data_IF_877310718447
#
_entry.id   IF_877310718447
#
_cell.length_a   1.000
_cell.length_b   1.000
_cell.length_c   1.000
_cell.angle_alpha   90.00
_cell.angle_beta   90.00
_cell.angle_gamma   90.00
#
_symmetry.space_group_name_H-M   'P 1'
#
loop_
_entity.id
_entity.type
_entity.pdbx_description
1 polymer ?
#
# COMPACT_ATOMS: atom_id res chain seq x y z
N UNK A 1 11.68 -1.87 18.21
CA UNK A 1 11.19 -2.66 16.45
C UNK A 1 11.89 -2.25 15.66
N UNK A 2 12.46 -2.32 14.55
CA UNK A 2 13.20 -1.66 13.20
C UNK A 2 11.93 -1.66 12.20
N UNK A 3 10.91 -0.44 12.67
CA UNK A 3 10.22 -0.15 11.66
C UNK A 3 10.80 0.03 10.37
N UNK A 4 10.70 -0.80 9.41
CA UNK A 4 11.88 -0.75 8.18
C UNK A 4 11.07 0.24 7.05
N UNK A 5 11.67 1.31 7.22
CA UNK A 5 10.71 2.53 6.34
C UNK A 5 11.47 2.77 4.66
N UNK A 6 10.85 2.07 3.86
CA UNK A 6 10.68 2.47 2.49
C UNK A 6 10.42 3.61 2.11
N UNK A 7 11.26 4.78 1.63
CA UNK A 7 11.35 5.82 0.95
C UNK A 7 11.54 6.16 -0.07
N UNK A 8 11.73 5.13 -0.94
CA UNK A 8 12.34 5.35 -2.60
C UNK A 8 11.12 4.17 -3.09
N UNK A 9 11.08 5.20 -4.00
CA UNK A 9 9.66 4.13 -4.55
C UNK A 9 10.59 2.58 -4.87
N UNK A 10 9.87 1.78 -4.47
CA UNK A 10 10.59 0.57 -4.91
C UNK A 10 10.07 -0.12 -6.55
N UNK A 11 11.02 -1.23 -7.06
CA UNK A 11 11.09 -2.02 -8.11
C UNK A 11 9.81 -2.65 -8.09
N UNK A 12 8.48 -2.20 -7.98
CA UNK A 12 7.51 -3.38 -8.36
C UNK A 12 7.30 -4.01 -9.35
N UNK A 13 6.60 -5.25 -9.66
CA UNK A 13 6.52 -6.20 -7.96
C UNK A 13 7.80 -6.36 -7.47
N UNK A 14 7.76 -6.27 -6.10
CA UNK A 14 8.90 -6.52 -5.09
C UNK A 14 9.00 -8.08 -5.55
N UNK A 15 10.20 -8.31 -5.13
CA UNK A 15 10.87 -10.04 -4.84
C UNK A 15 10.82 -10.40 -3.48
N UNK A 16 9.58 -10.92 -3.25
CA UNK A 16 9.22 -11.51 -1.87
C UNK A 16 8.04 -12.92 -1.70
N UNK A 17 7.78 -13.72 -1.23
CA UNK A 17 6.67 -14.36 -1.09
C UNK A 17 5.89 -14.32 0.57
N UNK A 18 4.74 -14.02 0.66
CA UNK A 18 3.80 -13.75 1.77
C UNK A 18 4.13 -15.15 2.70
N UNK A 19 4.65 -14.75 4.16
CA UNK A 19 4.58 -16.03 5.04
C UNK A 19 3.16 -15.33 5.70
N UNK A 20 2.11 -16.40 5.46
CA UNK A 20 1.28 -16.38 6.65
C UNK A 20 1.84 -16.38 8.04
N UNK A 21 0.88 -15.68 9.29
CA UNK A 21 1.05 -15.94 10.33
C UNK A 21 1.00 -17.38 10.63
N UNK A 22 1.85 -18.39 10.81
CA UNK A 22 1.41 -19.72 11.38
C UNK A 22 0.73 -20.04 12.30
N UNK A 23 -0.28 -20.57 11.65
CA UNK A 23 -1.53 -21.31 12.27
C UNK A 23 -2.75 -21.97 11.21
N UNK A 24 -3.19 -22.11 12.13
CA UNK A 24 -4.54 -23.20 11.09
C UNK A 24 -5.52 -22.24 10.38
N UNK A 25 -5.20 -21.06 10.26
CA UNK A 25 -6.20 -19.75 9.17
C UNK A 25 -5.54 -20.23 8.30
N UNK A 26 -5.17 -21.19 6.92
CA UNK A 26 -4.17 -20.98 5.57
C UNK A 26 -4.61 -20.64 4.74
N UNK A 27 -6.53 -20.61 4.78
CA UNK A 27 -7.80 -19.88 3.91
C UNK A 27 -7.61 -18.61 3.63
N UNK A 28 -7.03 -17.97 4.21
CA UNK A 28 -6.83 -16.38 4.10
C UNK A 28 -5.49 -15.88 3.71
N UNK A 29 -4.64 -16.55 3.25
CA UNK A 29 -3.41 -15.98 2.29
C UNK A 29 -3.52 -15.39 1.42
N UNK A 30 -4.70 -14.05 2.01
CA UNK A 30 -5.04 -12.85 0.69
C UNK A 30 -3.52 -12.51 0.47
N UNK A 31 -3.40 -12.70 -1.09
CA UNK A 31 -2.74 -11.59 -2.20
C UNK A 31 -1.24 -10.79 -1.92
N UNK A 32 -0.61 -11.03 -0.92
CA UNK A 32 0.98 -9.74 -0.29
C UNK A 32 1.52 -10.74 -1.62
N UNK A 33 2.36 -9.15 -1.64
CA UNK A 33 3.13 -9.61 -3.09
C UNK A 33 2.58 -10.47 -4.60
N UNK A 34 1.35 -10.94 -4.40
CA UNK A 34 0.75 -11.02 -5.85
C UNK A 34 0.98 -9.93 -7.14
N UNK A 35 1.01 -10.29 -8.47
CA UNK A 35 0.89 -9.27 -9.03
C UNK A 35 -0.80 -8.60 -9.02
N UNK A 36 -1.43 -8.82 -8.46
CA UNK A 36 -2.76 -7.81 -8.65
C UNK A 36 -2.16 -6.33 -7.21
N UNK A 37 -1.86 -7.30 -6.00
CA UNK A 37 -1.48 -6.70 -4.73
C UNK A 37 -0.09 -5.35 -5.29
N UNK A 38 1.02 -5.90 -5.93
CA UNK A 38 2.11 -5.42 -6.18
C UNK A 38 1.49 -4.19 -7.32
N UNK A 39 0.96 -4.19 -7.98
CA UNK A 39 0.42 -3.59 -9.04
C UNK A 39 -0.76 -2.49 -8.47
N UNK A 40 -1.30 -2.42 -7.60
CA UNK A 40 -2.10 -2.10 -7.21
C UNK A 40 -1.37 -0.77 -5.99
N UNK A 41 -0.13 -1.34 -5.28
CA UNK A 41 0.65 -0.94 -4.60
C UNK A 41 1.50 0.34 -5.59
N UNK A 42 1.67 -0.32 -6.93
CA UNK A 42 2.15 0.75 -8.03
C UNK A 42 1.49 2.08 -8.41
N UNK A 43 0.16 1.21 -8.81
CA UNK A 43 -0.57 2.65 -8.75
C UNK A 43 -1.17 3.23 -8.07
N UNK A 44 -0.83 3.25 -6.50
CA UNK A 44 -1.09 4.03 -5.40
C UNK A 44 0.19 5.01 -5.49
N UNK A 45 1.13 4.33 -5.75
CA UNK A 45 2.25 5.11 -5.07
C UNK A 45 2.29 6.26 -6.44
N UNK A 46 2.45 5.90 -7.77
CA UNK A 46 2.38 6.65 -8.64
C UNK A 46 0.87 7.60 -8.88
N UNK A 47 0.01 7.62 -8.28
CA UNK A 47 -1.32 8.38 -7.88
C UNK A 47 -0.92 9.44 -6.81
N UNK A 48 0.13 8.92 -6.02
CA UNK A 48 0.84 10.07 -4.55
C UNK A 48 1.93 10.75 -4.85
N UNK A 49 2.75 10.19 -6.20
CA UNK A 49 3.66 10.82 -6.44
C UNK A 49 3.62 12.25 -7.54
N UNK A 50 2.51 11.71 -8.43
CA UNK A 50 2.00 12.37 -9.15
C UNK A 50 1.00 13.97 -8.64
N UNK A 51 0.65 13.98 -7.42
CA UNK A 51 0.30 15.11 -6.29
C UNK A 51 1.44 15.72 -5.70
N UNK A 52 2.77 15.33 -5.98
CA UNK A 52 3.83 15.74 -5.26
C UNK A 52 3.95 15.74 -3.68
N UNK A 53 3.53 14.31 -3.83
CA UNK A 53 3.84 14.07 -2.05
C UNK A 53 4.91 12.94 -1.77
N UNK A 54 5.40 13.07 -0.44
CA UNK A 54 6.36 12.09 -0.02
C UNK A 54 5.71 11.04 0.04
N UNK A 55 5.60 9.91 -0.71
CA UNK A 55 5.33 8.37 -0.56
C UNK A 55 6.44 7.62 0.06
N UNK A 56 6.07 6.58 1.08
CA UNK A 56 6.73 5.73 1.99
C UNK A 56 6.08 4.63 2.48
N UNK A 57 6.62 3.39 2.59
CA UNK A 57 5.69 2.25 2.94
C UNK A 57 6.67 2.38 4.43
N UNK A 58 5.82 1.80 5.48
CA UNK A 58 5.71 1.41 6.55
C UNK A 58 5.24 -0.18 6.82
N UNK A 59 5.83 -0.46 7.84
CA UNK A 59 6.00 -2.18 8.47
C UNK A 59 5.96 -2.77 6.95
N UNK A 60 6.57 -2.52 5.89
CA UNK A 60 7.24 -3.19 4.69
C UNK A 60 8.40 -3.61 5.01
N UNK A 61 7.91 -5.35 4.26
CA UNK A 61 9.03 -6.52 4.44
C UNK A 61 8.34 -7.63 4.47
N UNK A 62 8.70 -8.35 5.56
CA UNK A 62 8.34 -9.60 5.84
C UNK A 62 7.04 -9.93 7.02
N UNK A 63 6.64 -8.46 7.73
CA UNK A 63 5.69 -8.79 8.72
C UNK A 63 4.44 -7.71 8.07
N UNK A 64 3.13 -8.48 8.53
CA UNK A 64 1.85 -8.19 8.16
C UNK A 64 1.62 -6.42 9.03
N UNK A 65 1.09 -6.17 8.38
CA UNK A 65 0.48 -4.78 8.45
C UNK A 65 1.06 -3.46 7.61
N UNK A 66 1.02 -4.14 6.13
CA UNK A 66 2.02 -3.33 5.46
C UNK A 66 1.26 -2.13 4.85
N UNK A 67 1.42 -0.82 5.41
CA UNK A 67 0.66 0.33 4.58
C UNK A 67 1.23 1.72 3.76
N UNK A 68 0.59 2.04 2.54
CA UNK A 68 1.47 3.37 2.10
C UNK A 68 1.11 4.29 2.64
N UNK A 69 2.01 4.90 3.08
CA UNK A 69 1.56 6.58 3.61
C UNK A 69 2.00 7.54 3.01
N UNK A 70 1.52 8.79 2.16
CA UNK A 70 1.82 9.72 2.15
C UNK A 70 1.53 11.44 2.54
N UNK A 71 2.31 12.30 2.63
CA UNK A 71 2.34 13.73 3.25
C UNK A 71 3.24 14.52 2.04
N UNK A 72 3.30 15.59 3.38
CA UNK A 72 4.34 17.11 2.51
C UNK A 72 5.37 16.65 2.95
N UNK A 73 5.64 15.71 4.01
CA UNK A 73 7.19 15.39 4.73
C UNK A 73 6.72 14.01 4.74
N UNK A 74 8.03 13.64 4.79
CA UNK A 74 8.12 11.90 5.98
C UNK A 74 7.73 11.95 7.23
N UNK A 75 7.08 11.21 7.84
CA UNK A 75 6.91 11.65 9.42
C UNK A 75 5.83 12.13 9.52
N UNK A 76 4.94 12.77 8.40
CA UNK A 76 3.84 13.88 8.43
C UNK A 76 3.34 13.27 7.78
N UNK A 77 2.57 12.14 7.88
CA UNK A 77 1.49 11.34 6.58
C UNK A 77 0.53 11.68 6.90
N UNK A 78 -0.14 12.77 5.99
CA UNK A 78 -1.65 13.02 5.17
C UNK A 78 -2.70 12.04 5.64
N UNK A 79 -2.16 11.19 4.21
CA UNK A 79 -3.03 9.92 4.39
C UNK A 79 -2.07 8.41 4.91
N UNK A 80 -2.54 7.41 5.26
CA UNK A 80 -2.71 6.25 5.05
C UNK A 80 -3.42 5.29 4.53
N UNK A 81 -2.59 4.18 3.90
CA UNK A 81 -3.42 3.23 2.86
C UNK A 81 -2.95 1.82 3.26
N UNK A 82 -3.68 1.13 3.82
CA UNK A 82 -3.62 -0.20 4.56
C UNK A 82 -4.18 -1.59 3.07
N UNK A 83 -3.32 -1.81 2.61
CA UNK A 83 -3.74 -2.14 1.75
C UNK A 83 -4.21 -3.75 1.61
N UNK A 84 -3.64 -4.47 2.61
CA UNK A 84 -4.10 -5.91 3.63
C UNK A 84 -5.55 -5.57 4.41
N UNK A 85 -5.74 -4.19 4.41
CA UNK A 85 -7.17 -4.14 5.22
C UNK A 85 -8.27 -4.60 3.55
N UNK A 86 -8.98 -5.65 3.64
CA UNK A 86 -9.81 -5.94 2.60
C UNK A 86 -10.75 -4.63 2.18
N UNK A 87 -11.44 -4.02 3.07
CA UNK A 87 -12.07 -2.99 2.39
C UNK A 87 -11.49 -2.19 2.11
N UNK A 88 -10.45 -1.42 2.79
CA UNK A 88 -9.89 -0.21 1.62
C UNK A 88 -9.01 -0.81 0.51
N UNK A 89 -8.83 -1.97 0.67
CA UNK A 89 -8.03 -2.76 -0.52
C UNK A 89 -9.17 -2.80 -2.04
N UNK A 90 -10.23 -2.84 -1.59
CA UNK A 90 -11.44 -3.38 -2.50
C UNK A 90 -11.85 -2.03 -2.72
N UNK A 91 -12.08 -0.60 -2.25
CA UNK A 91 -12.53 0.29 -2.31
C UNK A 91 -11.06 1.43 -3.27
N UNK A 92 -9.82 0.84 -3.04
CA UNK A 92 -8.88 1.21 -3.87
C UNK A 92 -8.92 0.84 -5.17
N UNK A 93 -8.98 -0.70 -5.25
CA UNK A 93 -9.58 -1.73 -6.44
C UNK A 93 -10.50 -0.96 -7.22
N UNK A 94 -11.31 -0.65 -6.68
CA UNK A 94 -12.89 -0.03 -7.57
C UNK A 94 -12.77 1.49 -8.26
N UNK A 95 -11.87 1.99 -7.22
CA UNK A 95 -11.35 3.42 -7.55
C UNK A 95 -10.41 3.21 -8.49
N UNK A 96 -9.94 2.63 -8.96
CA UNK A 96 -8.39 2.33 -10.33
C UNK A 96 -9.18 2.01 -11.02
N UNK A 97 -10.23 1.01 -10.94
CA UNK A 97 -11.45 0.26 -12.23
C UNK A 97 -12.11 1.68 -12.49
N UNK A 98 -12.01 2.15 -12.23
CA UNK A 98 -13.32 3.32 -12.35
C UNK A 98 -12.61 4.64 -12.67
N UNK A 99 -11.24 4.20 -13.25
CA UNK A 99 -10.46 5.90 -13.34
C UNK A 99 -10.23 6.47 -12.17
N UNK A 100 -10.67 6.54 -11.28
CA UNK A 100 -10.87 7.82 -10.32
C UNK A 100 -9.53 7.65 -9.18
N UNK A 101 -8.64 7.01 -9.32
CA UNK A 101 -7.35 6.75 -7.70
C UNK A 101 -7.61 8.38 -7.07
N UNK A 102 -7.53 9.17 -8.32
CA UNK A 102 -6.89 10.41 -7.91
C UNK A 102 -7.60 11.18 -6.85
N UNK A 103 -8.90 10.96 -7.51
CA UNK A 103 -10.24 11.28 -6.35
C UNK A 103 -10.56 10.43 -5.23
N UNK A 104 -9.96 9.57 -5.13
CA UNK A 104 -9.91 8.75 -3.77
C UNK A 104 -8.91 9.45 -2.80
N UNK A 105 -7.64 9.24 -3.33
CA UNK A 105 -6.25 9.73 -3.05
C UNK A 105 -6.66 11.44 -2.41
N UNK A 106 -7.37 12.26 -3.24
CA UNK A 106 -7.77 13.51 -2.96
C UNK A 106 -8.73 13.61 -1.44
N UNK A 107 -9.67 12.54 -1.64
CA UNK A 107 -10.74 12.43 -0.38
C UNK A 107 -9.93 12.17 0.68
N UNK A 108 -8.83 11.18 0.77
CA UNK A 108 -8.20 11.16 2.24
C UNK A 108 -6.62 11.53 2.40
N UNK A 109 -6.93 13.21 1.76
CA UNK A 109 -5.98 14.34 2.04
C UNK A 109 -6.46 15.37 3.01
N UNK A 110 -8.02 15.10 3.26
CA UNK A 110 -8.41 16.47 4.05
C UNK A 110 -8.05 17.14 5.30
#
# INVERSE_FOLDING_TARGET
MSTEKITTRPDFPRPGRAQAPTGDEVEKVFERFSPAYEKQAADVWDALEEQDLKVWIIDGGENDGEMICAGRAYDDAALVIHLEDPNEALAVAAARDAGKLDDYIASGLG
#
